data_IF_075746326485
#
_entry.id   IF_075746326485
#
_cell.length_a   1.000
_cell.length_b   1.000
_cell.length_c   1.000
_cell.angle_alpha   90.00
_cell.angle_beta   90.00
_cell.angle_gamma   90.00
#
_symmetry.space_group_name_H-M   'P 1'
#
loop_
_entity.id
_entity.type
_entity.pdbx_description
1 polymer ?
#
# COMPACT_ATOMS: atom_id res chain seq x y z
N UNK A 1 -0.91 70.97 49.05
CA UNK A 1 -1.58 69.07 48.84
C UNK A 1 -1.91 69.21 48.24
N UNK A 2 -1.47 67.99 47.01
CA UNK A 2 -2.06 67.81 45.91
C UNK A 2 -1.52 66.51 45.35
N UNK A 3 -1.77 65.36 44.91
CA UNK A 3 -1.59 63.91 44.81
C UNK A 3 -1.72 63.57 43.49
N UNK A 4 -0.94 63.64 42.92
CA UNK A 4 -0.67 63.52 41.26
C UNK A 4 -0.39 61.99 41.26
N UNK A 5 -1.61 61.00 40.71
CA UNK A 5 -1.31 59.84 40.47
C UNK A 5 -0.74 59.85 39.22
N UNK A 6 0.45 59.04 39.31
CA UNK A 6 0.77 58.41 38.45
C UNK A 6 0.29 57.44 37.54
N UNK A 7 -0.16 57.77 36.83
CA UNK A 7 -1.14 56.62 35.75
C UNK A 7 0.00 55.77 34.73
N UNK A 8 0.51 54.62 35.24
CA UNK A 8 1.58 54.12 34.37
C UNK A 8 0.40 53.45 33.54
N UNK A 9 0.56 53.73 31.98
CA UNK A 9 0.09 52.95 30.97
C UNK A 9 1.05 51.40 30.89
N UNK A 10 0.92 50.26 31.29
CA UNK A 10 1.48 49.33 30.42
C UNK A 10 1.17 49.12 29.13
N UNK A 11 2.02 49.03 28.64
CA UNK A 11 1.42 48.85 26.94
C UNK A 11 2.21 46.97 26.96
N UNK A 12 0.95 46.71 26.90
CA UNK A 12 1.28 45.03 26.48
C UNK A 12 1.14 44.52 24.94
N UNK A 13 2.59 44.83 25.05
CA UNK A 13 3.02 44.69 23.46
C UNK A 13 2.68 42.91 23.51
N UNK A 14 1.00 42.57 22.54
CA UNK A 14 0.70 41.23 22.14
C UNK A 14 1.53 40.89 20.88
N UNK A 15 3.10 40.54 20.83
CA UNK A 15 3.72 39.57 20.41
C UNK A 15 2.96 38.59 19.48
N UNK A 16 1.86 39.36 18.73
CA UNK A 16 1.46 38.07 17.71
C UNK A 16 2.11 36.93 16.93
N UNK A 17 2.69 35.78 17.79
CA UNK A 17 3.12 34.85 16.57
C UNK A 17 2.52 34.21 15.65
N UNK A 18 2.77 34.73 14.59
CA UNK A 18 2.28 33.91 12.86
C UNK A 18 3.00 33.22 12.97
N UNK A 19 2.30 31.86 13.56
CA UNK A 19 2.53 30.12 13.30
C UNK A 19 2.07 30.32 11.44
N UNK A 20 3.16 30.28 10.64
CA UNK A 20 2.62 29.68 9.55
C UNK A 20 1.91 28.77 9.47
N UNK A 21 0.95 28.93 9.15
CA UNK A 21 0.12 27.82 8.76
C UNK A 21 0.35 27.82 7.41
N UNK A 22 0.97 26.24 7.38
CA UNK A 22 1.63 25.13 6.28
C UNK A 22 0.14 24.88 5.35
N UNK A 23 -0.56 25.40 4.25
CA UNK A 23 -1.08 25.25 3.61
C UNK A 23 -0.59 24.56 2.83
N UNK A 24 -0.77 22.68 3.14
CA UNK A 24 -0.92 21.57 2.34
C UNK A 24 -1.89 21.80 1.09
N UNK A 25 -1.00 22.53 0.45
CA UNK A 25 -1.56 22.61 -1.37
C UNK A 25 -1.63 21.29 -1.94
N UNK A 26 -2.74 20.87 -1.83
CA UNK A 26 -3.84 19.48 -2.60
C UNK A 26 -2.95 19.57 -3.99
N UNK A 27 -2.27 18.67 -4.70
CA UNK A 27 -2.18 18.57 -5.97
C UNK A 27 -3.13 17.46 -6.64
N UNK A 28 -3.23 17.26 -7.92
CA UNK A 28 -3.60 15.92 -8.36
C UNK A 28 -2.37 14.84 -8.26
N UNK A 29 -2.86 13.97 -8.11
CA UNK A 29 -1.99 12.95 -8.41
C UNK A 29 -1.73 13.01 -10.09
N UNK A 30 -0.12 12.61 -10.61
CA UNK A 30 0.29 12.57 -11.60
C UNK A 30 -0.45 11.75 -12.75
N UNK A 31 -0.69 11.47 -13.68
CA UNK A 31 -1.37 10.32 -14.95
C UNK A 31 -0.53 9.10 -14.67
N UNK A 32 0.47 9.18 -14.77
CA UNK A 32 1.59 8.49 -14.38
C UNK A 32 2.12 8.05 -13.26
N UNK A 33 2.03 6.75 -12.54
CA UNK A 33 2.18 6.13 -11.32
C UNK A 33 4.11 6.30 -11.83
N UNK A 34 4.46 6.37 -10.24
CA UNK A 34 6.37 6.50 -10.40
C UNK A 34 5.95 5.09 -10.34
N UNK A 35 7.98 4.83 -11.08
CA UNK A 35 8.19 3.37 -11.89
C UNK A 35 9.68 3.02 -11.76
N UNK A 36 10.14 2.10 -11.38
CA UNK A 36 11.79 1.61 -10.91
C UNK A 36 12.33 1.94 -12.47
N UNK A 37 13.27 2.42 -12.70
CA UNK A 37 14.15 2.42 -13.74
C UNK A 37 14.46 0.96 -13.97
N UNK A 38 14.57 0.27 -13.29
CA UNK A 38 14.87 -1.35 -13.93
C UNK A 38 13.36 -1.89 -14.17
N UNK A 39 12.88 -1.33 -13.41
CA UNK A 39 11.60 -2.03 -13.92
C UNK A 39 10.23 -1.43 -14.81
N UNK A 40 10.73 -0.60 -15.93
CA UNK A 40 9.15 -0.10 -16.17
C UNK A 40 7.82 -0.49 -16.82
N UNK A 41 7.02 0.15 -16.43
CA UNK A 41 5.90 -0.70 -16.75
C UNK A 41 5.45 -1.03 -18.24
N UNK A 42 4.87 -2.05 -18.89
CA UNK A 42 4.29 -2.31 -20.27
C UNK A 42 3.41 -2.76 -19.96
N UNK A 43 2.36 -2.59 -21.34
CA UNK A 43 0.73 -3.02 -21.09
C UNK A 43 0.58 -4.93 -20.66
N UNK A 44 1.90 -5.90 -21.61
CA UNK A 44 2.18 -6.86 -21.19
C UNK A 44 2.20 -7.27 -19.45
N UNK A 45 3.38 -6.13 -19.03
CA UNK A 45 3.27 -6.58 -17.46
C UNK A 45 2.46 -6.39 -16.65
N UNK A 46 1.43 -5.44 -17.12
CA UNK A 46 0.35 -5.20 -16.53
C UNK A 46 -0.94 -6.13 -16.32
N UNK A 47 -0.88 -6.91 -18.06
CA UNK A 47 -1.49 -7.59 -17.81
C UNK A 47 -1.00 -9.13 -16.85
N UNK A 48 -0.01 -9.54 -17.13
CA UNK A 48 0.50 -10.26 -16.33
C UNK A 48 0.31 -10.01 -15.06
N UNK A 49 0.65 -9.18 -14.49
CA UNK A 49 0.55 -8.61 -13.30
C UNK A 49 -1.16 -8.72 -12.65
N UNK A 50 -2.05 -8.51 -13.32
CA UNK A 50 -3.53 -8.62 -13.15
C UNK A 50 -4.02 -9.91 -12.82
N UNK A 51 -3.22 -11.35 -13.97
CA UNK A 51 -3.74 -12.41 -14.01
C UNK A 51 -3.35 -12.85 -12.46
N UNK A 52 -1.71 -12.68 -12.56
CA UNK A 52 -1.33 -13.03 -11.06
C UNK A 52 -1.74 -12.85 -9.75
N UNK A 53 -2.52 -11.49 -9.90
CA UNK A 53 -3.17 -10.85 -8.51
C UNK A 53 -4.69 -11.48 -8.72
N UNK A 54 -5.45 -12.15 -9.68
CA UNK A 54 -6.41 -12.50 -9.39
C UNK A 54 -6.12 -14.07 -9.11
N UNK A 55 -5.40 -14.54 -9.20
CA UNK A 55 -4.75 -16.07 -9.40
C UNK A 55 -4.59 -16.87 -8.18
N UNK A 56 -5.82 -17.70 -7.46
CA UNK A 56 -5.57 -18.26 -6.21
C UNK A 56 -4.86 -19.25 -6.28
N UNK A 57 -3.75 -19.76 -7.07
CA UNK A 57 -2.81 -20.99 -7.05
C UNK A 57 -1.40 -20.29 -6.67
N UNK A 58 -1.51 -19.25 -6.43
CA UNK A 58 -0.39 -18.57 -5.97
C UNK A 58 -0.29 -18.32 -4.59
N UNK A 59 -1.41 -19.23 -3.80
CA UNK A 59 -1.72 -19.56 -2.41
C UNK A 59 -1.09 -21.29 -2.06
N UNK A 60 -0.56 -21.47 -1.17
CA UNK A 60 -0.54 -23.11 -0.55
C UNK A 60 -1.40 -23.36 -0.92
N UNK A 61 -2.77 -23.66 -0.22
CA UNK A 61 -4.18 -23.82 -0.67
C UNK A 61 -4.77 -23.71 -1.95
N UNK A 62 -4.11 -23.21 -3.06
CA UNK A 62 -5.14 -22.52 -4.24
C UNK A 62 -6.77 -21.90 -4.11
N UNK A 63 -6.43 -21.49 -2.92
CA UNK A 63 -8.14 -20.89 -2.67
C UNK A 63 -8.10 -19.06 -2.60
N UNK A 64 -6.43 -18.97 -2.13
CA UNK A 64 -6.66 -17.16 -1.68
C UNK A 64 -5.72 -16.47 -3.05
N UNK A 65 -5.95 -15.38 -3.42
CA UNK A 65 -5.85 -14.36 -4.23
C UNK A 65 -5.11 -12.96 -3.43
N UNK A 66 -4.38 -12.00 -4.32
CA UNK A 66 -4.51 -11.20 -3.84
C UNK A 66 -5.52 -10.13 -3.59
N UNK A 67 -6.64 -10.61 -4.39
CA UNK A 67 -8.36 -9.98 -4.71
C UNK A 67 -9.02 -10.39 -3.39
N UNK A 68 -8.78 -11.74 -2.38
CA UNK A 68 -9.18 -12.39 -1.36
C UNK A 68 -9.27 -11.01 -0.45
N UNK A 69 -8.02 -10.24 -0.15
CA UNK A 69 -7.94 -9.46 0.41
C UNK A 69 -7.91 -7.97 0.09
N UNK A 70 -7.78 -7.75 -0.89
CA UNK A 70 -7.61 -6.35 -1.68
C UNK A 70 -8.66 -6.20 -2.63
N UNK A 71 -10.15 -6.69 -2.75
CA UNK A 71 -10.78 -6.38 -3.95
C UNK A 71 -10.90 -5.43 -4.44
N UNK A 72 -10.77 -5.30 -5.44
CA UNK A 72 -10.60 -3.66 -6.30
C UNK A 72 -12.59 -3.77 -6.78
N UNK A 73 -13.25 -3.99 -6.53
CA UNK A 73 -14.66 -3.89 -6.73
C UNK A 73 -15.21 -3.42 -5.30
N UNK A 74 -14.63 -3.43 -4.09
CA UNK A 74 -14.55 -2.90 -2.90
C UNK A 74 -14.25 -2.19 -2.43
N UNK A 75 -13.11 -1.14 -3.62
CA UNK A 75 -12.41 0.03 -2.90
C UNK A 75 -10.58 -0.80 -2.40
N UNK A 76 -10.47 -1.69 -3.10
CA UNK A 76 -9.60 -2.18 -3.42
C UNK A 76 -8.79 -2.80 -2.16
N UNK A 77 -10.01 -3.18 -0.69
CA UNK A 77 -9.65 -3.81 0.32
C UNK A 77 -10.72 -4.98 0.84
N UNK A 78 -11.17 -5.61 2.02
CA UNK A 78 -12.01 -6.72 2.31
C UNK A 78 -12.79 -6.63 3.21
N UNK A 79 -13.15 -5.22 3.68
CA UNK A 79 -13.98 -4.54 4.76
C UNK A 79 -14.20 -5.35 5.56
N UNK A 80 -13.21 -5.67 6.67
CA UNK A 80 -12.66 -6.46 7.24
C UNK A 80 -11.70 -5.78 8.33
N UNK A 81 -11.94 -6.17 9.27
CA UNK A 81 -10.85 -5.40 10.92
C UNK A 81 -9.76 -6.42 10.50
N UNK A 82 -9.34 -7.75 10.26
CA UNK A 82 -8.47 -8.66 9.94
C UNK A 82 -8.77 -9.08 8.92
N UNK A 83 -7.96 -9.38 7.87
CA UNK A 83 -8.10 -10.19 6.30
C UNK A 83 -8.22 -11.55 7.20
N UNK A 84 -8.94 -12.88 5.91
CA UNK A 84 -8.43 -14.03 6.57
C UNK A 84 -7.60 -14.28 5.31
N UNK A 85 -6.63 -15.43 5.39
CA UNK A 85 -6.01 -15.82 4.29
C UNK A 85 -6.24 -17.82 4.45
N UNK A 86 -5.43 -18.29 3.85
CA UNK A 86 -5.25 -19.40 4.21
C UNK A 86 -5.62 -20.59 5.15
N UNK A 87 -6.05 -21.71 4.89
CA UNK A 87 -7.01 -22.54 6.39
C UNK A 87 -7.82 -21.80 6.83
N UNK A 88 -8.32 -20.37 6.61
CA UNK A 88 -9.20 -19.80 7.13
C UNK A 88 -7.94 -18.99 8.41
N UNK A 89 -7.11 -19.13 8.41
CA UNK A 89 -6.42 -17.86 9.35
C UNK A 89 -6.40 -16.75 9.40
N UNK A 90 -6.94 -15.72 10.35
CA UNK A 90 -6.62 -14.64 10.67
C UNK A 90 -5.57 -13.83 10.62
N UNK A 91 -5.60 -12.74 9.90
CA UNK A 91 -4.18 -11.89 9.82
C UNK A 91 -4.46 -10.46 11.61
N UNK A 92 -3.23 -10.00 11.39
CA UNK A 92 -3.46 -9.09 12.62
C UNK A 92 -3.53 -7.77 12.44
N UNK A 93 -4.36 -7.13 11.23
CA UNK A 93 -4.90 -6.35 10.53
C UNK A 93 -5.43 -5.98 9.43
N UNK A 94 -6.18 -5.47 9.15
CA UNK A 94 -6.96 -4.59 7.84
C UNK A 94 -6.17 -4.82 7.00
N UNK A 95 -6.59 -5.29 5.58
CA UNK A 95 -5.93 -4.92 4.40
C UNK A 95 -6.21 -3.31 4.53
N UNK A 96 -4.89 -2.82 3.86
CA UNK A 96 -5.29 -1.31 3.35
C UNK A 96 -5.73 -1.46 1.68
N UNK A 97 -6.32 -0.76 1.28
CA UNK A 97 -6.45 -0.47 -0.22
C UNK A 97 -5.35 -0.21 -0.88
N UNK A 98 -5.35 -1.07 -2.10
CA UNK A 98 -4.39 -0.98 -3.19
C UNK A 98 -4.43 0.07 -4.19
N UNK A 99 -5.37 0.85 -4.22
CA UNK A 99 -6.53 1.91 -5.24
C UNK A 99 -5.05 3.22 -4.85
N UNK A 100 -4.33 3.32 -6.16
CA UNK A 100 -3.25 4.38 -5.69
C UNK A 100 -2.13 3.69 -5.02
N UNK A 101 -1.52 2.67 -4.69
CA UNK A 101 -0.50 2.51 -3.35
C UNK A 101 0.68 2.87 -4.09
N UNK A 102 0.80 3.01 -5.43
CA UNK A 102 2.19 3.35 -6.09
C UNK A 102 2.73 4.82 -6.10
N UNK A 103 1.62 5.46 -5.60
CA UNK A 103 1.94 6.62 -5.26
C UNK A 103 2.52 6.75 -3.46
N UNK A 104 2.20 5.84 -2.98
CA UNK A 104 2.68 5.68 -1.16
C UNK A 104 4.29 5.89 -1.48
N UNK A 105 4.91 6.63 0.27
CA UNK A 105 6.13 6.52 -0.08
C UNK A 105 6.66 5.28 0.79
N UNK A 106 5.95 4.19 1.61
CA UNK A 106 6.10 3.04 1.80
C UNK A 106 5.09 1.81 1.60
N UNK A 107 5.30 1.02 1.56
CA UNK A 107 4.19 -0.31 1.79
C UNK A 107 4.26 -0.71 3.16
N UNK A 108 3.23 -1.46 3.50
CA UNK A 108 2.46 -2.24 4.43
C UNK A 108 1.88 -0.90 5.59
N UNK A 109 1.22 -0.69 5.99
CA UNK A 109 0.60 -0.04 7.74
C UNK A 109 1.72 0.65 7.84
N UNK A 110 3.52 0.04 8.25
CA UNK A 110 4.41 0.28 8.93
C UNK A 110 5.80 0.90 8.18
N UNK A 111 5.15 0.96 6.88
CA UNK A 111 6.27 1.49 5.57
C UNK A 111 7.42 0.57 5.41
N UNK A 112 7.63 -0.98 5.68
CA UNK A 112 8.60 -1.76 6.17
C UNK A 112 8.58 -1.91 4.79
N UNK A 113 8.20 -1.88 3.23
CA UNK A 113 8.69 -2.07 2.49
C UNK A 113 8.79 -0.95 1.43
N UNK A 114 9.83 -0.79 0.55
CA UNK A 114 10.27 0.38 -0.11
C UNK A 114 9.69 0.58 -1.82
N UNK A 115 9.16 -0.61 -1.86
CA UNK A 115 8.74 -0.31 -3.39
C UNK A 115 7.60 -1.35 -3.42
N UNK A 116 6.56 -1.67 -4.59
CA UNK A 116 5.57 -2.36 -4.25
C UNK A 116 6.00 -4.09 -4.79
N UNK A 117 7.12 -4.13 -5.41
CA UNK A 117 7.57 -5.62 -5.69
C UNK A 117 8.34 -6.18 -4.86
N UNK A 118 8.77 -5.18 -3.80
CA UNK A 118 9.35 -5.52 -2.16
C UNK A 118 8.26 -6.22 -1.58
N UNK A 119 7.15 -5.30 -1.30
CA UNK A 119 5.58 -5.68 -0.39
C UNK A 119 5.20 -6.92 -1.24
N UNK A 120 4.52 -7.68 -2.35
CA UNK A 120 4.43 -8.52 -3.52
C UNK A 120 4.89 -9.59 -2.95
N UNK A 121 6.09 -9.65 -2.68
CA UNK A 121 6.76 -11.14 -2.16
C UNK A 121 6.72 -11.67 -0.98
N UNK A 122 5.91 -10.61 0.30
CA UNK A 122 6.11 -10.91 1.74
C UNK A 122 4.54 -11.67 1.91
N UNK A 123 3.19 -11.30 1.16
CA UNK A 123 1.77 -12.07 1.46
C UNK A 123 2.03 -13.36 0.61
N UNK A 124 2.96 -13.62 -0.08
CA UNK A 124 2.81 -15.13 -0.62
C UNK A 124 3.60 -15.84 0.48
N UNK A 125 4.65 -15.11 1.11
CA UNK A 125 5.20 -16.67 1.95
C UNK A 125 4.88 -16.09 3.53
N UNK A 126 3.93 -15.21 4.01
CA UNK A 126 3.47 -15.23 4.90
C UNK A 126 1.99 -16.13 5.39
N UNK A 127 2.49 -17.23 6.47
CA UNK A 127 2.37 -18.37 6.86
C UNK A 127 0.51 -18.42 7.02
N UNK A 128 -0.10 -16.94 7.29
CA UNK A 128 -1.11 -16.32 7.69
C UNK A 128 -2.48 -16.09 6.34
N UNK A 129 -0.87 -15.68 5.75
CA UNK A 129 -1.94 -14.88 4.19
C UNK A 129 -1.97 -15.40 3.04
N UNK A 130 -0.68 -16.48 2.20
CA UNK A 130 -1.26 -17.15 1.07
C UNK A 130 0.04 -18.25 1.60
N UNK A 131 0.28 -18.42 2.71
CA UNK A 131 0.93 -19.46 2.65
C UNK A 131 2.31 -20.55 2.24
N UNK A 132 2.75 -20.19 1.16
CA UNK A 132 3.69 -20.54 0.35
C UNK A 132 4.69 -20.96 1.04
N UNK A 133 5.67 -21.75 1.28
CA UNK A 133 7.04 -22.05 1.96
C UNK A 133 8.00 -20.83 1.71
N UNK A 134 8.39 -20.64 0.24
CA UNK A 134 9.10 -20.46 -0.44
C UNK A 134 8.41 -19.43 -1.80
N UNK A 135 9.42 -18.31 -2.36
CA UNK A 135 8.81 -17.66 -3.27
C UNK A 135 9.33 -18.58 -4.74
N UNK A 136 10.01 -19.58 -4.74
CA UNK A 136 10.51 -20.07 -5.74
C UNK A 136 9.69 -21.51 -6.03
N UNK A 137 8.84 -21.81 -4.50
CA UNK A 137 7.87 -23.02 -4.64
C UNK A 137 6.78 -22.00 -5.77
N UNK A 138 6.42 -21.03 -5.28
CA UNK A 138 4.99 -20.24 -5.82
C UNK A 138 5.50 -20.21 -7.52
N UNK A 139 6.29 -19.71 -7.91
CA UNK A 139 7.12 -19.32 -9.32
C UNK A 139 7.44 -20.74 -9.96
N UNK A 140 7.26 -21.55 -9.50
CA UNK A 140 7.48 -22.99 -10.01
C UNK A 140 6.36 -23.52 -10.35
N UNK A 141 5.14 -23.22 -9.75
CA UNK A 141 4.15 -23.59 -9.74
C UNK A 141 3.42 -22.84 -11.04
N UNK A 142 3.56 -21.75 -11.18
CA UNK A 142 3.27 -20.79 -12.07
C UNK A 142 3.75 -21.22 -13.48
N UNK A 143 5.01 -21.32 -13.30
CA UNK A 143 5.88 -22.33 -14.23
C UNK A 143 5.53 -23.06 -15.06
N UNK A 144 4.62 -23.77 -14.41
CA UNK A 144 3.97 -24.93 -15.16
C UNK A 144 2.76 -24.96 -15.84
N UNK A 145 2.23 -23.33 -15.60
CA UNK A 145 1.12 -23.73 -16.38
C UNK A 145 1.24 -22.64 -17.52
N UNK A 146 0.72 -23.50 -18.62
CA UNK A 146 1.40 -23.15 -20.27
C UNK A 146 0.80 -21.59 -20.39
N UNK A 147 -0.48 -20.95 -20.28
CA UNK A 147 -0.52 -19.42 -20.43
C UNK A 147 0.17 -18.39 -19.64
N UNK A 148 0.70 -18.61 -18.15
CA UNK A 148 2.05 -18.23 -17.62
C UNK A 148 3.14 -18.38 -18.10
N UNK A 149 3.36 -19.26 -18.82
CA UNK A 149 4.68 -19.75 -20.06
C UNK A 149 4.96 -18.35 -20.97
N UNK A 150 3.62 -18.15 -21.75
CA UNK A 150 3.50 -17.25 -22.96
C UNK A 150 4.04 -15.59 -22.19
N UNK A 151 3.01 -15.60 -20.94
CA UNK A 151 2.83 -13.90 -20.85
C UNK A 151 4.11 -13.51 -20.13
N UNK A 152 5.21 -14.77 -19.48
CA UNK A 152 6.42 -14.51 -19.17
C UNK A 152 7.35 -13.98 -20.17
N UNK A 153 7.00 -14.54 -21.48
CA UNK A 153 8.23 -14.51 -22.40
C UNK A 153 7.89 -13.67 -23.27
N UNK A 154 6.51 -12.82 -23.34
CA UNK A 154 6.22 -11.47 -23.83
C UNK A 154 7.14 -10.01 -22.86
#
# INVERSE_FOLDING_TARGET
>A
MNNVQKLSFFLLAACSLAVPVAQAQWQPLPDKAPEPADNPTTPEKVELGRMLYMDPRFSATGTVSCNSCHNVMLGGEDNRPFSMGVHGQMGGRSAPTVWNSAFYSGQFWDGRAASLEAQAKGPVVNAVEMGMKELDVAMNRVRQIEGYQTAFAE
#
